data_IF_334651820941
#
_entry.id   IF_334651820941
#
_cell.length_a   1.000
_cell.length_b   1.000
_cell.length_c   1.000
_cell.angle_alpha   90.00
_cell.angle_beta   90.00
_cell.angle_gamma   90.00
#
_symmetry.space_group_name_H-M   'P 1'
#
loop_
_entity.id
_entity.type
_entity.pdbx_description
1 polymer ?
#
# COMPACT_ATOMS: atom_id res chain seq x y z
N UNK A 1 -7.48 -9.37 -3.70
CA UNK A 1 -6.91 -8.22 -2.87
C UNK A 1 -5.32 -7.86 -2.33
N UNK A 2 -4.92 -8.40 -1.57
CA UNK A 2 -3.71 -8.37 -0.75
C UNK A 2 -2.17 -8.26 -1.81
N UNK A 3 -2.20 -9.25 -2.93
CA UNK A 3 -1.94 -9.71 -3.80
C UNK A 3 -1.51 -8.31 -4.41
N UNK A 4 -2.41 -7.37 -4.75
CA UNK A 4 -2.37 -6.44 -5.43
C UNK A 4 -1.26 -5.40 -4.76
N UNK A 5 -1.98 -5.09 -3.24
CA UNK A 5 -1.10 -4.16 -2.27
C UNK A 5 0.35 -4.70 -2.52
N UNK A 6 0.32 -5.98 -2.04
CA UNK A 6 1.87 -6.20 -1.84
C UNK A 6 2.79 -6.20 -3.04
N UNK A 7 2.21 -6.75 -4.16
CA UNK A 7 3.31 -5.84 -5.91
C UNK A 7 3.21 -4.55 -5.56
N UNK A 8 2.77 -3.97 -5.46
CA UNK A 8 2.65 -2.24 -5.04
C UNK A 8 3.93 -2.30 -4.58
N UNK A 9 4.05 -2.80 -3.05
CA UNK A 9 5.11 -2.65 -2.06
C UNK A 9 6.51 -2.71 -2.88
N UNK A 10 6.04 -3.89 -3.11
CA UNK A 10 7.44 -5.01 -3.45
C UNK A 10 7.67 -3.53 -4.64
N UNK A 11 7.20 -3.37 -5.50
CA UNK A 11 7.98 -2.50 -6.56
C UNK A 11 8.42 -1.48 -6.07
N UNK A 12 8.10 -0.97 -5.20
CA UNK A 12 8.62 0.03 -4.00
C UNK A 12 9.92 -0.21 -3.48
N UNK A 13 9.85 -0.41 -2.50
CA UNK A 13 10.41 -0.98 -1.19
C UNK A 13 11.16 -2.38 -1.53
N UNK A 14 12.83 -1.90 -1.56
CA UNK A 14 13.05 -3.21 -2.56
C UNK A 14 13.98 -4.05 -1.39
N UNK A 15 14.14 -3.44 -0.11
CA UNK A 15 14.71 -4.50 0.75
C UNK A 15 14.17 -4.17 1.93
N UNK A 16 12.81 -4.61 2.39
CA UNK A 16 11.60 -4.61 3.51
C UNK A 16 11.71 -3.32 4.07
N UNK A 17 12.41 -2.54 3.46
CA UNK A 17 12.26 -1.00 4.24
C UNK A 17 10.87 -0.25 4.19
N UNK A 18 10.74 0.80 5.00
CA UNK A 18 9.84 1.93 4.76
C UNK A 18 9.83 2.18 3.24
N UNK A 19 8.33 2.30 2.70
CA UNK A 19 8.14 2.73 1.66
C UNK A 19 6.93 4.24 1.37
N UNK A 20 7.26 5.15 0.99
CA UNK A 20 6.51 6.32 0.87
C UNK A 20 4.86 6.18 0.40
N UNK A 21 3.62 6.29 1.29
CA UNK A 21 2.76 5.84 0.65
C UNK A 21 2.10 6.34 -0.61
N UNK A 22 2.34 7.69 -1.12
CA UNK A 22 2.38 8.28 -1.94
C UNK A 22 2.62 7.59 -3.37
N UNK A 23 4.31 7.15 -2.99
CA UNK A 23 5.16 5.85 -4.24
C UNK A 23 3.93 4.45 -4.51
N UNK A 24 4.10 4.77 -3.58
CA UNK A 24 3.15 3.27 -2.98
C UNK A 24 1.71 3.08 -3.98
N UNK A 25 0.87 4.23 -3.82
CA UNK A 25 -0.41 5.11 -4.29
C UNK A 25 -0.24 5.12 -5.63
N UNK A 26 0.78 5.85 -6.37
CA UNK A 26 1.03 5.61 -7.42
C UNK A 26 1.33 4.16 -8.31
N UNK A 27 2.07 3.46 -7.66
CA UNK A 27 2.13 2.19 -8.24
C UNK A 27 1.24 1.30 -8.03
N UNK A 28 0.51 1.16 -7.53
CA UNK A 28 -1.03 0.48 -7.16
C UNK A 28 -1.91 1.13 -8.82
N UNK A 29 -1.77 2.75 -9.07
CA UNK A 29 -2.71 3.00 -10.37
C UNK A 29 -2.09 2.53 -11.42
N UNK A 30 -0.60 2.25 -11.12
CA UNK A 30 0.16 1.80 -12.52
C UNK A 30 -0.30 0.52 -12.57
N UNK A 31 -0.78 -0.51 -11.33
CA UNK A 31 -0.90 -1.53 -11.93
C UNK A 31 -2.81 -1.93 -12.33
N UNK A 32 -3.56 -1.19 -11.96
CA UNK A 32 -4.91 -0.94 -11.87
C UNK A 32 -5.38 0.41 -11.85
N UNK A 33 -5.23 1.17 -13.18
CA UNK A 33 -6.11 2.44 -13.34
C UNK A 33 -7.05 2.53 -12.72
N UNK A 34 -7.84 1.64 -12.29
CA UNK A 34 -9.46 2.10 -11.39
C UNK A 34 -9.23 1.24 -10.19
N UNK A 35 -8.36 1.32 -9.94
CA UNK A 35 -7.98 1.62 -8.01
C UNK A 35 -8.19 2.50 -7.32
N UNK A 36 -9.35 2.47 -6.47
CA UNK A 36 -9.56 3.77 -5.59
C UNK A 36 -9.95 2.90 -3.98
N UNK A 37 -9.25 3.48 -3.02
CA UNK A 37 -9.32 2.76 -1.56
C UNK A 37 -10.58 2.87 -0.97
N UNK A 38 -11.55 3.98 -1.46
CA UNK A 38 -12.93 3.96 -0.78
C UNK A 38 -13.95 2.69 -1.66
N UNK A 39 -13.46 2.37 -2.71
CA UNK A 39 -14.01 0.96 -2.61
C UNK A 39 -14.24 -0.22 -2.23
N UNK A 40 -12.91 0.07 -0.91
CA UNK A 40 -12.38 -1.21 0.18
C UNK A 40 -13.03 -0.19 1.09
N UNK A 41 -13.98 0.84 1.09
CA UNK A 41 -14.50 1.34 2.29
C UNK A 41 -13.62 2.23 3.28
N UNK A 42 -12.31 2.36 2.80
CA UNK A 42 -11.68 3.36 3.34
C UNK A 42 -11.22 4.72 2.36
N UNK A 43 -10.80 5.91 3.38
CA UNK A 43 -10.39 7.22 2.60
C UNK A 43 -9.38 7.14 2.10
N UNK A 44 -8.41 6.81 3.37
CA UNK A 44 -6.91 6.86 2.60
C UNK A 44 -5.92 5.65 2.37
N UNK A 45 -4.97 5.21 1.63
CA UNK A 45 -4.28 4.06 1.34
C UNK A 45 -4.13 3.76 2.96
N UNK A 46 -3.81 4.59 3.17
CA UNK A 46 -2.68 4.15 4.69
C UNK A 46 -3.57 3.26 5.57
N UNK A 47 -5.30 4.04 5.45
CA UNK A 47 -6.42 3.07 6.69
C UNK A 47 -6.22 1.71 5.73
N UNK A 48 -6.19 1.61 4.53
CA UNK A 48 -6.37 0.25 3.65
C UNK A 48 -5.13 -0.64 3.82
N UNK A 49 -4.37 -0.17 4.22
CA UNK A 49 -3.26 -0.72 4.22
C UNK A 49 -2.80 -1.59 5.75
N UNK A 50 -3.52 -0.73 6.44
CA UNK A 50 -3.04 -0.68 8.00
C UNK A 50 -4.26 -1.98 7.93
N UNK A 51 -5.79 -2.13 7.55
CA UNK A 51 -6.54 -3.38 7.94
C UNK A 51 -6.37 -4.74 7.17
N UNK A 52 -5.39 -4.42 6.52
CA UNK A 52 -4.78 -6.13 5.75
C UNK A 52 -4.63 -6.99 6.96
N UNK A 53 -3.84 -6.06 7.80
CA UNK A 53 -3.21 -6.46 9.02
C UNK A 53 -1.72 -7.33 8.59
N UNK A 54 -1.22 -6.87 7.31
CA UNK A 54 0.08 -7.54 6.81
C UNK A 54 1.43 -6.11 6.64
N UNK A 55 0.59 -5.33 7.07
CA UNK A 55 1.65 -3.93 6.58
C UNK A 55 1.60 -3.17 8.32
N UNK A 56 2.75 -2.30 8.45
CA UNK A 56 2.84 -1.14 8.95
C UNK A 56 2.90 -0.12 8.67
N UNK A 57 1.75 0.74 9.09
CA UNK A 57 1.42 2.07 8.56
C UNK A 57 2.24 2.83 9.90
N UNK A 58 3.32 4.04 9.58
CA UNK A 58 3.76 5.05 10.70
C UNK A 58 3.82 6.65 8.92
N UNK A 59 3.10 7.20 10.23
CA UNK A 59 2.95 8.61 9.29
C UNK A 59 2.81 8.37 8.04
N UNK A 60 3.17 8.54 6.58
CA UNK A 60 3.62 8.72 5.53
C UNK A 60 4.21 7.58 5.00
N UNK A 61 5.26 6.50 5.30
CA UNK A 61 5.51 5.31 5.13
C UNK A 61 4.74 4.18 5.54
N UNK A 62 4.74 3.22 5.12
CA UNK A 62 4.85 1.77 5.06
C UNK A 62 5.66 0.46 4.76
N UNK A 63 5.42 -0.46 5.82
CA UNK A 63 6.63 -1.60 5.78
C UNK A 63 5.94 -3.03 5.46
N UNK A 64 5.66 -4.36 5.54
CA UNK A 64 5.36 -5.37 5.20
C UNK A 64 5.79 -5.45 6.62
N UNK A 65 4.67 -6.37 7.89
CA UNK A 65 5.34 -6.77 8.58
C UNK A 65 6.23 -8.17 8.33
N UNK A 66 6.65 -8.23 9.35
CA UNK A 66 8.05 -9.37 9.51
C UNK A 66 7.36 -10.82 9.62
#
# INVERSE_FOLDING_TARGET
MHTLLQEAYEAVARDDSFANLGTVGQQLLKLDSAFDTRAYGHKKLGELLKSTGIFVVKGNDVKLKP
#
